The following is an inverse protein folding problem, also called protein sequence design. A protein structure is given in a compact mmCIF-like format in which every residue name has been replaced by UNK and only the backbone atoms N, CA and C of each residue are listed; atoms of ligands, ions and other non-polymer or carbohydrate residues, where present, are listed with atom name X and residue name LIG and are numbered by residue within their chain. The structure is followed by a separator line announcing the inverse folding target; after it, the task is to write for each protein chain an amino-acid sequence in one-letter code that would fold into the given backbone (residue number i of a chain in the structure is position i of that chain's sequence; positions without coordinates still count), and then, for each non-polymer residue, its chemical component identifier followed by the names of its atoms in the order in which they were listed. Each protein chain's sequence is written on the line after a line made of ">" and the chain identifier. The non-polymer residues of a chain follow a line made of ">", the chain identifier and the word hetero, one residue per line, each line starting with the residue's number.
data_IF_343127751279
#
_entry.id   IF_343127751279
#
_cell.length_a   1.000
_cell.length_b   1.000
_cell.length_c   1.000
_cell.angle_alpha   90.00
_cell.angle_beta   90.00
_cell.angle_gamma   90.00
#
_symmetry.space_group_name_H-M   'P 1'
#
loop_
_entity.id
_entity.type
_entity.pdbx_description
1 polymer ?
#
# COMPACT_ATOMS: atom_id res chain seq x y z
N UNK A 1 25.09 -18.81 7.35
CA UNK A 1 24.70 -17.25 6.42
C UNK A 1 23.69 -17.21 7.58
N UNK A 2 23.97 -15.66 8.40
CA UNK A 2 23.41 -14.72 9.44
C UNK A 2 22.30 -14.67 8.79
N UNK A 3 20.54 -15.54 9.04
CA UNK A 3 19.55 -14.84 8.12
C UNK A 3 19.24 -13.20 9.40
N UNK A 4 19.11 -12.10 8.30
CA UNK A 4 18.90 -10.94 8.61
C UNK A 4 17.82 -10.90 8.82
N UNK A 5 17.52 -10.20 10.39
CA UNK A 5 16.03 -10.04 11.00
C UNK A 5 15.39 -9.54 10.01
N UNK A 6 13.55 -9.96 10.40
CA UNK A 6 12.11 -10.00 9.40
C UNK A 6 12.66 -8.15 8.33
N UNK A 7 12.64 -7.25 9.30
CA UNK A 7 13.16 -5.74 8.67
C UNK A 7 13.79 -6.44 7.65
N UNK A 8 15.20 -6.54 7.37
CA UNK A 8 16.13 -6.61 6.79
C UNK A 8 16.21 -7.30 5.05
N UNK A 9 14.97 -7.85 5.28
CA UNK A 9 14.59 -8.61 4.22
C UNK A 9 13.22 -7.60 3.15
N UNK A 10 13.28 -6.30 4.15
CA UNK A 10 12.49 -5.58 3.36
C UNK A 10 13.18 -4.37 2.54
N UNK A 11 14.42 -4.60 3.44
CA UNK A 11 15.59 -3.34 2.51
C UNK A 11 15.44 -3.86 1.32
N UNK A 12 15.68 -2.46 0.18
CA UNK A 12 15.84 -2.20 -0.93
C UNK A 12 14.59 -3.14 -1.96
N UNK A 13 13.31 -3.50 -1.26
CA UNK A 13 12.44 -3.91 -1.95
C UNK A 13 11.37 -3.02 -2.75
N UNK A 14 10.45 -3.35 -3.41
CA UNK A 14 9.03 -2.56 -4.02
C UNK A 14 8.24 -3.75 -3.30
N UNK A 15 6.87 -3.25 -2.94
CA UNK A 15 6.39 -4.21 -1.95
C UNK A 15 4.59 -3.14 -2.23
N UNK A 16 3.87 -4.37 -3.13
CA UNK A 16 2.61 -3.76 -3.52
C UNK A 16 1.31 -4.47 -2.43
N UNK A 17 0.69 -3.36 -1.25
CA UNK A 17 -0.19 -3.55 -0.19
C UNK A 17 -1.26 -3.35 -1.05
N UNK A 18 -2.09 -4.05 -1.07
CA UNK A 18 -3.59 -3.83 -1.05
C UNK A 18 -4.01 -3.91 0.56
N UNK A 19 -5.76 -3.07 0.77
CA UNK A 19 -5.98 -2.39 1.62
C UNK A 19 -5.22 -1.89 2.68
N UNK A 20 -4.38 -1.11 2.06
CA UNK A 20 -3.61 0.22 3.35
C UNK A 20 -4.72 0.76 3.72
N UNK A 21 -5.61 1.21 3.28
CA UNK A 21 -6.92 2.11 3.86
C UNK A 21 -7.40 1.32 5.11
N UNK A 22 -7.70 0.13 5.16
CA UNK A 22 -8.03 -0.81 6.51
C UNK A 22 -6.83 -0.30 7.73
N UNK A 23 -7.68 -0.66 8.71
CA UNK A 23 -6.71 -0.56 9.84
C UNK A 23 -5.44 -0.99 10.41
N UNK A 24 -5.46 -2.31 9.86
CA UNK A 24 -3.94 -2.92 10.08
C UNK A 24 -3.20 -3.00 8.96
N UNK A 25 -3.57 -2.17 7.77
CA UNK A 25 -2.69 -1.71 6.80
C UNK A 25 -2.17 -0.61 6.78
N UNK A 26 -2.43 0.46 7.34
CA UNK A 26 -1.76 1.26 8.19
C UNK A 26 -0.99 1.29 9.07
N UNK A 27 -1.26 0.65 9.94
CA UNK A 27 0.01 -0.02 10.51
C UNK A 27 1.20 -0.55 10.27
N UNK A 28 0.70 -1.26 8.98
CA UNK A 28 2.15 -2.34 8.38
C UNK A 28 2.85 -1.04 7.55
N UNK A 29 1.93 -0.25 6.90
CA UNK A 29 2.53 0.92 5.96
C UNK A 29 3.85 1.71 7.23
N UNK A 30 3.36 2.31 8.24
CA UNK A 30 3.71 3.09 8.96
C UNK A 30 5.12 2.54 9.47
N UNK A 31 4.87 1.20 10.34
CA UNK A 31 6.03 0.22 10.79
C UNK A 31 6.74 -0.30 9.79
N UNK A 32 6.43 -0.69 8.47
CA UNK A 32 7.95 -0.61 7.32
C UNK A 32 8.61 0.47 7.20
N UNK A 33 7.92 2.05 6.96
CA UNK A 33 8.58 2.98 6.59
C UNK A 33 9.48 3.12 7.71
N UNK A 34 9.14 3.04 9.09
CA UNK A 34 9.54 3.75 10.37
C UNK A 34 10.57 2.63 11.03
N UNK A 35 10.59 1.23 10.57
CA UNK A 35 11.58 0.52 10.96
C UNK A 35 12.28 -0.36 9.98
N UNK A 36 12.24 0.24 8.76
CA UNK A 36 13.05 -0.55 7.77
C UNK A 36 12.65 0.85 6.70
N UNK A 37 13.65 1.95 6.66
CA UNK A 37 13.47 3.33 5.93
C UNK A 37 14.13 2.91 4.57
N UNK A 38 15.05 2.03 4.09
CA UNK A 38 15.62 1.80 2.98
C UNK A 38 14.80 0.92 2.09
N UNK A 39 13.52 0.68 2.84
CA UNK A 39 12.41 0.14 1.75
C UNK A 39 12.54 0.93 0.32
N UNK A 40 12.45 0.13 -0.75
CA UNK A 40 12.52 1.00 -2.23
C UNK A 40 11.06 1.79 -2.67
N UNK A 41 10.08 1.06 -2.53
CA UNK A 41 8.72 1.78 -2.76
C UNK A 41 8.02 0.81 -1.96
N UNK A 42 7.03 1.33 -1.62
CA UNK A 42 5.38 0.82 -1.34
C UNK A 42 4.15 1.39 -2.58
N UNK A 43 3.90 0.22 -3.31
CA UNK A 43 2.55 0.64 -4.17
C UNK A 43 1.56 0.48 -3.34
N UNK A 44 0.56 1.32 -2.84
CA UNK A 44 -0.83 1.21 -2.07
C UNK A 44 -2.32 0.90 -3.42
N UNK A 45 -2.47 0.05 -3.40
CA UNK A 45 -3.63 -0.61 -4.16
C UNK A 45 -4.90 0.25 -3.49
N UNK A 46 -5.34 0.94 -3.90
CA UNK A 46 -6.59 2.06 -3.48
C UNK A 46 -7.77 2.39 -4.37
N UNK A 47 -8.86 1.61 -4.22
CA UNK A 47 -10.09 2.37 -4.77
C UNK A 47 -10.02 3.80 -4.99
N UNK A 48 -10.30 4.19 -6.54
CA UNK A 48 -10.42 5.54 -6.52
C UNK A 48 -10.70 5.64 -8.17
N UNK A 49 -11.23 6.68 -8.68
CA UNK A 49 -11.61 6.86 -10.17
C UNK A 49 -10.10 7.36 -11.06
N UNK A 50 -9.50 7.61 -10.48
CA UNK A 50 -8.09 8.48 -10.68
C UNK A 50 -7.08 8.42 -9.49
N UNK A 51 -5.43 8.69 -10.61
CA UNK A 51 -4.63 8.77 -9.40
C UNK A 51 -4.35 10.11 -8.73
N UNK A 52 -4.99 11.25 -9.10
CA UNK A 52 -5.33 12.08 -8.16
C UNK A 52 -6.05 11.96 -7.05
N UNK A 53 -7.07 11.05 -7.14
CA UNK A 53 -8.32 10.74 -5.91
C UNK A 53 -7.70 9.39 -5.16
N UNK A 54 -6.52 8.96 -6.03
CA UNK A 54 -5.73 7.80 -5.49
C UNK A 54 -4.54 8.71 -3.86
N UNK A 55 -4.09 9.01 -4.66
CA UNK A 55 -3.05 9.84 -4.19
C UNK A 55 -4.11 10.71 -2.82
N UNK A 56 -5.08 11.77 -2.85
CA UNK A 56 -5.77 12.05 -1.60
C UNK A 56 -6.58 11.02 -0.64
N UNK A 57 -6.91 10.06 -1.60
CA UNK A 57 -7.28 9.41 -0.62
C UNK A 57 -6.15 8.77 0.26
N UNK A 58 -4.70 8.56 0.09
CA UNK A 58 -4.10 7.82 0.49
C UNK A 58 -3.51 8.78 1.62
N UNK A 59 -3.07 10.32 0.82
CA UNK A 59 -2.85 10.93 2.08
C UNK A 59 -3.79 11.43 3.39
N UNK A 60 -5.04 11.27 2.69
CA UNK A 60 -6.00 11.90 4.10
C UNK A 60 -6.10 10.11 5.14
N UNK A 61 -6.55 8.80 4.42
CA UNK A 61 -6.64 7.85 5.21
C UNK A 61 -5.54 7.17 6.07
N UNK A 62 -4.11 7.53 5.50
CA UNK A 62 -3.22 6.53 5.61
C UNK A 62 -2.33 7.60 5.82
N UNK A 63 -1.74 8.28 5.71
CA UNK A 63 -0.21 9.19 5.98
C UNK A 63 -0.99 10.50 7.28
N UNK A 64 -2.53 10.80 7.10
CA UNK A 64 -2.96 11.65 7.51
C UNK A 64 -3.34 11.35 8.78
N UNK A 65 -3.37 10.27 9.15
CA UNK A 65 -3.57 9.53 10.88
C UNK A 65 -2.42 10.16 11.52
N UNK A 66 -2.61 10.00 13.21
CA UNK A 66 -1.85 10.10 14.02
C UNK A 66 -0.80 9.24 14.45
N UNK A 67 -1.08 8.31 13.75
CA UNK A 67 0.03 7.09 13.79
C UNK A 67 1.28 7.31 13.20
N UNK A 68 0.84 8.33 12.19
CA UNK A 68 2.33 8.66 11.66
C UNK A 68 3.24 9.30 12.06
N UNK A 69 2.83 10.59 13.26
CA UNK A 69 3.51 11.22 13.94
C UNK A 69 4.99 11.12 14.43
N UNK A 70 5.12 10.13 14.90
CA UNK A 70 6.57 9.08 14.96
C UNK A 70 7.70 9.97 13.55
N UNK A 71 6.33 9.23 12.50
CA UNK A 71 7.43 9.82 11.00
C UNK A 71 7.79 11.41 10.92
N UNK A 72 6.64 11.87 11.00
CA UNK A 72 6.90 13.39 11.16
C UNK A 72 7.53 13.99 11.88
N UNK A 73 7.61 13.49 13.34
CA UNK A 73 8.85 14.28 14.20
C UNK A 73 9.96 13.64 13.53
N UNK A 74 10.31 12.35 13.23
CA UNK A 74 11.54 12.12 13.25
C UNK A 74 12.03 12.38 11.83
N UNK A 75 10.98 13.38 10.64
CA UNK A 75 11.48 13.44 9.16
C UNK A 75 11.62 15.26 9.87
N UNK A 76 10.52 15.70 10.27
CA UNK A 76 10.43 17.03 10.33
C UNK A 76 10.10 17.45 9.14
N UNK A 77 10.90 18.97 8.42
CA UNK A 77 10.19 19.71 7.76
C UNK A 77 10.43 18.26 5.83
N UNK A 78 11.30 17.19 6.51
CA UNK A 78 11.52 16.50 4.78
C UNK A 78 10.50 15.23 5.10
N UNK A 79 9.47 14.84 6.10
CA UNK A 79 8.27 14.08 6.21
C UNK A 79 7.58 13.68 4.82
N UNK A 80 7.42 15.46 3.77
CA UNK A 80 6.28 15.20 3.04
C UNK A 80 7.42 14.13 1.25
N UNK A 81 8.56 14.42 2.00
CA UNK A 81 9.45 13.98 0.53
C UNK A 81 9.75 12.86 1.21
N UNK A 82 9.74 12.23 2.00
CA UNK A 82 10.06 11.39 2.36
C UNK A 82 8.79 10.21 1.49
N UNK A 83 7.72 10.80 2.13
CA UNK A 83 6.74 10.26 2.10
C UNK A 83 6.29 9.85 0.42
N UNK A 84 6.20 11.04 -0.19
CA UNK A 84 6.13 10.85 -1.37
C UNK A 84 7.16 10.30 -2.55
N UNK A 85 8.73 10.28 -1.91
CA UNK A 85 9.78 9.03 -2.26
C UNK A 85 9.43 7.90 -2.14
N UNK A 86 8.70 6.95 -1.19
CA UNK A 86 8.12 5.99 -0.92
C UNK A 86 7.36 5.37 -0.94
N UNK A 87 6.06 5.80 -1.08
CA UNK A 87 4.65 5.64 -1.44
C UNK A 87 4.61 6.13 -2.77
N UNK A 88 3.70 5.02 -3.16
CA UNK A 88 3.03 5.29 -4.74
C UNK A 88 1.62 4.99 -4.31
N UNK A 89 0.63 5.87 -4.26
CA UNK A 89 -0.97 5.21 -4.38
C UNK A 89 -0.88 5.02 -6.00
N UNK A 90 -2.07 3.56 -6.00
CA UNK A 90 -1.63 2.97 -7.21
C UNK A 90 -3.27 2.49 -7.46
N UNK A 91 -4.40 3.85 -8.53
CA UNK A 91 -5.79 3.35 -8.35
C UNK A 91 -5.82 1.82 -8.91
N UNK A 92 -6.82 1.15 -7.99
CA UNK A 92 -6.99 0.06 -8.61
C UNK A 92 -8.29 -0.94 -7.99
N UNK A 93 -8.90 -2.34 -8.22
CA UNK A 93 -9.69 -2.63 -7.38
C UNK A 93 -8.77 -4.35 -7.46
N UNK A 94 -9.13 -5.15 -6.26
CA UNK A 94 -8.68 -6.52 -6.06
C UNK A 94 -9.76 -7.48 -7.31
N UNK A 95 -11.16 -6.71 -7.06
CA UNK A 95 -12.10 -7.58 -7.64
C UNK A 95 -11.98 -7.55 -9.21
N UNK A 96 -11.30 -6.47 -10.14
CA UNK A 96 -11.15 -6.75 -11.25
C UNK A 96 -9.68 -7.58 -12.07
N UNK A 97 -9.91 -7.88 -12.86
CA UNK A 97 -9.03 -8.58 -13.75
C UNK A 97 -7.84 -7.35 -13.54
N UNK A 98 -6.17 -7.63 -13.55
CA UNK A 98 -5.31 -6.97 -13.92
C UNK A 98 -5.59 -5.80 -12.43
N UNK A 99 -6.36 -6.24 -11.90
CA UNK A 99 -6.88 -4.44 -10.54
C UNK A 99 -7.39 -3.23 -11.26
N UNK A 100 -8.13 -3.60 -12.70
CA UNK A 100 -8.31 -2.60 -13.47
C UNK A 100 -7.54 -1.51 -13.94
N UNK A 101 -6.28 -2.31 -14.02
CA UNK A 101 -4.97 -2.00 -14.43
C UNK A 101 -5.08 -2.17 -15.81
N UNK A 102 -4.32 -1.14 -17.15
CA UNK A 102 -3.94 -1.75 -18.29
C UNK A 102 -2.94 -2.76 -18.23
N UNK A 103 -3.12 -3.33 -19.36
CA UNK A 103 -2.26 -4.58 -19.79
C UNK A 103 -0.43 -4.14 -19.84
N UNK A 104 0.12 -3.12 -20.09
CA UNK A 104 1.50 -2.25 -19.86
C UNK A 104 1.29 -2.38 -18.97
N UNK A 105 0.38 -1.93 -18.14
CA UNK A 105 0.60 -1.33 -16.63
C UNK A 105 0.71 -2.38 -15.76
N UNK A 106 0.27 -3.10 -15.82
CA UNK A 106 0.48 -4.56 -15.23
C UNK A 106 1.54 -5.26 -15.39
N UNK A 107 1.81 -5.36 -16.21
CA UNK A 107 3.22 -5.79 -16.92
C UNK A 107 4.51 -4.93 -16.40
N UNK A 108 4.39 -3.99 -16.40
CA UNK A 108 5.08 -2.97 -15.61
C UNK A 108 5.59 -3.04 -13.92
N UNK A 109 4.34 -3.21 -13.36
CA UNK A 109 4.56 -3.23 -11.87
C UNK A 109 5.35 -4.74 -11.38
N UNK A 110 4.33 -5.98 -12.14
CA UNK A 110 4.93 -7.22 -12.54
C UNK A 110 6.56 -6.91 -12.29
N UNK A 111 7.25 -6.52 -13.19
CA UNK A 111 8.87 -6.78 -13.31
C UNK A 111 9.14 -5.61 -11.85
N UNK A 112 8.83 -5.12 -10.90
CA UNK A 112 9.01 -4.26 -10.28
C UNK A 112 9.13 -4.76 -8.62
N UNK A 113 7.73 -5.51 -8.66
CA UNK A 113 7.33 -5.64 -7.16
C UNK A 113 7.81 -6.68 -7.01
N UNK A 114 8.49 -6.65 -5.96
CA UNK A 114 9.42 -8.08 -4.68
C UNK A 114 8.23 -9.31 -4.13
N UNK A 115 7.02 -8.16 -3.91
CA UNK A 115 6.96 -8.71 -2.26
C UNK A 115 4.97 -8.15 -2.41
N UNK A 116 4.10 -8.62 -2.46
CA UNK A 116 2.80 -8.69 -1.99
C UNK A 116 2.19 -9.09 -1.13
N UNK A 117 1.61 -8.24 -0.30
CA UNK A 117 0.80 -8.31 0.58
C UNK A 117 -0.85 -7.69 1.31
N UNK A 118 -1.58 -8.85 0.56
CA UNK A 118 -2.52 -8.94 0.34
C UNK A 118 -3.49 -8.44 1.64
N UNK A 119 -3.75 -7.42 2.19
CA UNK A 119 -4.95 -7.55 3.14
C UNK A 119 -6.43 -6.70 2.42
N UNK A 120 -6.63 -6.76 1.60
CA UNK A 120 -7.94 -6.36 1.06
C UNK A 120 -9.03 -7.47 1.32
N UNK A 121 -10.13 -6.78 2.03
CA UNK A 121 -11.04 -7.81 2.56
C UNK A 121 -12.67 -6.72 2.62
N UNK A 122 -13.70 -7.60 2.13
CA UNK A 122 -14.92 -6.73 2.49
C UNK A 122 -14.51 -7.06 4.08
N UNK A 123 -15.24 -6.06 4.90
CA UNK A 123 -15.34 -6.00 6.03
C UNK A 123 -17.25 -6.05 6.34
N UNK A 124 -17.68 -6.03 5.48
CA UNK A 124 -19.56 -6.38 5.40
C UNK A 124 -20.09 -7.28 5.87
N UNK A 125 -20.31 -7.75 7.21
CA UNK A 125 -20.67 -9.05 7.36
C UNK A 125 -22.00 -9.19 7.42
N UNK A 126 -22.52 -8.54 6.65
CA UNK A 126 -23.97 -8.72 6.36
C UNK A 126 -24.10 -9.24 4.75
N UNK A 127 -22.93 -8.78 4.04
CA UNK A 127 -23.03 -9.75 2.87
C UNK A 127 -22.71 -11.27 2.59
N UNK A 128 -24.39 -11.88 1.66
CA UNK A 128 -24.09 -12.80 1.92
C UNK A 128 -22.85 -13.33 0.78
N UNK A 129 -22.46 -14.70 1.05
CA UNK A 129 -20.94 -15.54 0.48
C UNK A 129 -21.32 -15.86 -1.00
N UNK A 130 -22.56 -15.70 -1.72
CA UNK A 130 -23.02 -15.63 -2.51
C UNK A 130 -22.81 -14.77 -3.62
N UNK A 131 -22.77 -13.33 -2.99
CA UNK A 131 -22.83 -12.12 -3.59
C UNK A 131 -21.73 -11.49 -3.76
N UNK A 132 -20.57 -12.48 -3.36
CA UNK A 132 -19.01 -12.17 -3.28
C UNK A 132 -18.72 -13.25 -4.47
N UNK A 133 -19.24 -13.89 -5.20
CA UNK A 133 -18.86 -14.63 -6.14
C UNK A 133 -19.65 -14.27 -7.17
N UNK A 134 -20.54 -13.57 -7.44
CA UNK A 134 -21.60 -13.39 -9.00
C UNK A 134 -21.18 -11.66 -9.46
N UNK A 135 -20.12 -10.81 -9.01
CA UNK A 135 -19.70 -9.73 -9.48
C UNK A 135 -18.29 -9.73 -10.17
N UNK A 136 -18.15 -11.05 -11.35
CA UNK A 136 -17.12 -10.93 -12.07
C UNK A 136 -17.88 -10.45 -13.58
#
# INVERSE_FOLDING_TARGET
>A
METGGIAERFRDKTILITGATGFLGKLLVEKILRVQPEVRKLYLLVRAPDAIAAEERVLTEVVGNGLFDVLREQYGAGFHSFIKEKIYALPGDVTHENFGLESYDILQLSQKVDIIVNGAATTNFMERYIYISLED
#
